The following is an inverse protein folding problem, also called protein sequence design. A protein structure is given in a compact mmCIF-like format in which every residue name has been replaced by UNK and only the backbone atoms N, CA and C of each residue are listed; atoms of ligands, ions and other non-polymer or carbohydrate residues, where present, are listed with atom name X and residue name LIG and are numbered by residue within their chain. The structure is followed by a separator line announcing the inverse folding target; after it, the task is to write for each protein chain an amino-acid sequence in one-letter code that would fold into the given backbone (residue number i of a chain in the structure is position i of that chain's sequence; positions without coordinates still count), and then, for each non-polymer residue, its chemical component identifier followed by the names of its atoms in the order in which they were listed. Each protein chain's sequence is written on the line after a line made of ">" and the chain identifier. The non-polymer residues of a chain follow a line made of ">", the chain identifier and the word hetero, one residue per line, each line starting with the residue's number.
data_IF_889604747626
#
_entry.id   IF_889604747626
#
_cell.length_a   1.000
_cell.length_b   1.000
_cell.length_c   1.000
_cell.angle_alpha   90.00
_cell.angle_beta   90.00
_cell.angle_gamma   90.00
#
_symmetry.space_group_name_H-M   'P 1'
#
loop_
_entity.id
_entity.type
_entity.pdbx_description
1 polymer ?
#
# COMPACT_ATOMS: atom_id res chain seq x y z
N UNK A 1 -24.16 -16.31 -40.11
CA UNK A 1 -24.70 -16.87 -38.35
C UNK A 1 -23.58 -17.66 -37.48
N UNK A 2 -22.68 -18.84 -38.24
CA UNK A 2 -21.88 -19.28 -37.37
C UNK A 2 -20.61 -18.45 -37.19
N UNK A 3 -20.04 -17.09 -38.62
CA UNK A 3 -18.80 -16.92 -37.98
C UNK A 3 -19.05 -15.56 -37.10
N UNK A 4 -19.79 -14.87 -36.50
CA UNK A 4 -20.19 -13.93 -35.49
C UNK A 4 -19.97 -15.08 -34.00
N UNK A 5 -20.51 -16.01 -33.93
CA UNK A 5 -20.63 -17.16 -33.10
C UNK A 5 -19.00 -17.42 -32.66
N UNK A 6 -18.58 -17.52 -33.45
CA UNK A 6 -16.72 -18.08 -33.60
C UNK A 6 -16.16 -16.47 -32.96
N UNK A 7 -16.26 -15.66 -33.43
CA UNK A 7 -15.93 -13.98 -33.19
C UNK A 7 -16.34 -13.68 -31.84
N UNK A 8 -17.57 -14.26 -31.05
CA UNK A 8 -18.23 -13.76 -30.21
C UNK A 8 -17.53 -14.96 -29.18
N UNK A 9 -17.39 -15.96 -29.17
CA UNK A 9 -16.70 -17.29 -28.51
C UNK A 9 -14.81 -16.69 -28.17
N UNK A 10 -14.34 -16.12 -29.24
CA UNK A 10 -12.57 -15.83 -29.28
C UNK A 10 -12.41 -14.54 -28.27
N UNK A 11 -13.80 -13.61 -28.35
CA UNK A 11 -13.52 -12.23 -27.73
C UNK A 11 -13.68 -12.76 -25.78
N UNK A 12 -14.74 -13.73 -25.84
CA UNK A 12 -14.65 -14.25 -24.11
C UNK A 12 -13.77 -15.02 -24.01
N UNK A 13 -12.67 -15.97 -24.82
CA UNK A 13 -11.55 -16.67 -24.35
C UNK A 13 -10.88 -15.37 -23.89
N UNK A 14 -10.83 -14.46 -24.54
CA UNK A 14 -9.36 -12.87 -23.86
C UNK A 14 -9.76 -12.26 -22.44
N UNK A 15 -11.29 -12.03 -22.56
CA UNK A 15 -11.90 -11.54 -21.27
C UNK A 15 -11.85 -11.89 -19.74
N UNK A 16 -12.25 -13.50 -20.21
CA UNK A 16 -12.38 -14.60 -19.18
C UNK A 16 -11.10 -14.36 -17.51
N UNK A 17 -9.75 -14.48 -18.74
CA UNK A 17 -8.55 -14.53 -17.60
C UNK A 17 -8.47 -13.29 -16.67
N UNK A 18 -9.33 -11.94 -17.11
CA UNK A 18 -9.34 -10.33 -16.47
C UNK A 18 -10.44 -10.91 -15.39
N UNK A 19 -11.20 -11.60 -15.20
CA UNK A 19 -12.09 -12.15 -13.95
C UNK A 19 -11.93 -12.58 -12.79
N UNK A 20 -10.30 -13.72 -13.35
CA UNK A 20 -9.80 -13.91 -11.70
C UNK A 20 -9.05 -13.14 -10.90
N UNK A 21 -10.25 -12.86 -9.93
CA UNK A 21 -9.75 -12.18 -8.81
C UNK A 21 -8.77 -13.10 -7.39
N UNK A 22 -8.35 -12.57 -6.94
CA UNK A 22 -7.08 -13.40 -6.17
C UNK A 22 -6.03 -13.75 -6.64
N UNK A 23 -5.32 -13.15 -7.83
CA UNK A 23 -3.83 -13.47 -7.84
C UNK A 23 -2.71 -13.00 -7.28
N UNK A 24 -2.38 -13.50 -6.20
CA UNK A 24 -0.71 -13.07 -5.55
C UNK A 24 0.31 -13.28 -6.55
N UNK A 25 -0.22 -13.71 -8.00
CA UNK A 25 0.86 -13.91 -8.98
C UNK A 25 1.02 -13.27 -9.76
N UNK A 26 0.52 -12.00 -9.49
CA UNK A 26 1.23 -10.93 -10.62
C UNK A 26 1.97 -9.96 -10.02
N UNK A 27 2.80 -10.24 -8.38
CA UNK A 27 3.21 -9.74 -7.57
C UNK A 27 4.61 -10.84 -8.30
N UNK A 28 4.69 -11.98 -9.33
CA UNK A 28 5.92 -12.65 -9.77
C UNK A 28 6.41 -12.62 -10.83
N UNK A 29 5.53 -11.24 -11.68
CA UNK A 29 6.22 -10.83 -13.28
C UNK A 29 7.65 -10.07 -12.96
N UNK A 30 7.95 -9.72 -14.07
CA UNK A 30 9.35 -8.49 -13.76
C UNK A 30 8.82 -7.52 -13.22
N UNK A 31 7.65 -6.72 -13.23
CA UNK A 31 7.69 -5.74 -12.18
C UNK A 31 7.21 -5.76 -10.75
N UNK A 32 6.41 -7.02 -10.64
CA UNK A 32 6.03 -7.42 -9.10
C UNK A 32 7.21 -7.99 -8.24
N UNK A 33 8.37 -8.63 -8.88
CA UNK A 33 8.69 -9.35 -7.81
C UNK A 33 10.12 -8.66 -7.91
N UNK A 34 10.49 -7.79 -8.86
CA UNK A 34 11.01 -6.96 -8.89
C UNK A 34 11.36 -6.11 -7.62
N UNK A 35 10.25 -5.16 -7.62
CA UNK A 35 9.87 -4.44 -6.30
C UNK A 35 10.27 -4.51 -5.18
N UNK A 36 9.85 -5.89 -4.89
CA UNK A 36 10.03 -6.91 -3.68
C UNK A 36 11.43 -7.09 -3.02
N UNK A 37 12.78 -7.25 -4.13
CA UNK A 37 13.70 -7.18 -4.12
C UNK A 37 14.25 -6.12 -3.86
N UNK A 38 13.57 -4.69 -3.97
CA UNK A 38 14.20 -3.60 -3.77
C UNK A 38 13.36 -3.15 -2.36
N UNK A 39 12.64 -4.04 -1.32
CA UNK A 39 12.13 -3.69 -0.10
C UNK A 39 13.30 -4.29 1.15
N UNK A 40 13.25 -3.27 2.04
CA UNK A 40 14.65 -3.23 3.04
C UNK A 40 14.04 -4.40 4.12
N UNK A 41 12.65 -5.18 3.84
CA UNK A 41 12.23 -6.15 4.64
C UNK A 41 12.42 -7.46 3.64
N UNK A 42 12.79 -8.44 4.57
CA UNK A 42 13.01 -9.90 4.28
C UNK A 42 11.85 -10.13 3.76
N UNK A 43 11.86 -11.12 2.50
CA UNK A 43 11.08 -12.05 2.04
C UNK A 43 9.64 -12.42 3.02
N UNK A 44 10.46 -13.10 3.90
CA UNK A 44 9.50 -13.70 5.05
C UNK A 44 8.63 -12.84 6.16
N UNK A 45 9.43 -11.62 6.38
CA UNK A 45 8.54 -10.25 6.59
C UNK A 45 7.73 -9.91 5.75
N UNK A 46 7.69 -9.37 4.56
CA UNK A 46 6.77 -9.42 3.82
C UNK A 46 5.72 -10.21 3.01
N UNK A 47 6.04 -11.66 3.39
CA UNK A 47 4.97 -12.87 3.42
C UNK A 47 3.92 -12.63 4.98
N UNK A 48 4.56 -12.27 5.95
CA UNK A 48 3.97 -12.09 6.82
C UNK A 48 3.37 -11.08 7.49
N UNK A 49 3.55 -9.82 6.55
CA UNK A 49 2.66 -8.49 6.18
C UNK A 49 1.32 -9.02 5.90
N UNK A 50 1.95 -9.29 4.48
CA UNK A 50 0.58 -9.94 3.63
C UNK A 50 -0.43 -10.89 4.51
N UNK A 51 -0.05 -11.71 5.22
CA UNK A 51 -0.83 -12.56 6.01
C UNK A 51 -1.71 -12.14 7.17
N UNK A 52 -0.80 -11.05 7.76
CA UNK A 52 -1.34 -10.30 8.87
C UNK A 52 -2.85 -9.43 7.81
N UNK A 53 -2.33 -8.93 7.12
CA UNK A 53 -3.26 -8.03 6.14
C UNK A 53 -4.63 -9.15 5.99
N UNK A 54 -4.30 -10.18 5.69
CA UNK A 54 -5.66 -10.67 4.88
C UNK A 54 -6.03 -11.55 6.24
N UNK A 55 -5.72 -12.01 7.31
CA UNK A 55 -5.98 -12.73 9.02
C UNK A 55 -7.07 -11.39 9.72
N UNK A 56 -6.18 -10.25 9.32
CA UNK A 56 -6.93 -9.52 10.12
C UNK A 56 -8.52 -9.10 9.17
N UNK A 57 -8.43 -8.69 7.93
CA UNK A 57 -9.53 -8.98 7.69
C UNK A 57 -10.33 -9.87 7.97
N UNK A 58 -10.11 -11.12 7.72
CA UNK A 58 -10.92 -12.17 7.98
C UNK A 58 -11.71 -12.43 8.90
N UNK A 59 -11.00 -11.85 10.56
CA UNK A 59 -11.57 -11.69 11.29
C UNK A 59 -12.42 -10.52 11.89
N UNK A 60 -12.14 -9.47 11.49
CA UNK A 60 -12.87 -8.58 11.55
C UNK A 60 -13.93 -8.69 10.98
N UNK A 61 -14.19 -9.24 9.59
CA UNK A 61 -14.98 -9.11 8.64
C UNK A 61 -16.40 -10.05 9.25
N UNK A 62 -16.25 -11.03 10.62
CA UNK A 62 -16.84 -11.52 10.85
C UNK A 62 -17.97 -10.79 11.76
N UNK A 63 -17.46 -9.36 12.32
CA UNK A 63 -18.24 -8.80 13.73
C UNK A 63 -18.00 -7.24 12.85
N UNK A 64 -17.43 -6.59 11.58
CA UNK A 64 -17.73 -5.74 11.30
C UNK A 64 -19.12 -5.40 10.34
N UNK A 65 -20.23 -4.98 10.69
CA UNK A 65 -21.41 -5.33 9.63
C UNK A 65 -21.34 -4.33 8.56
N UNK A 66 -21.78 -4.35 7.29
CA UNK A 66 -22.09 -3.53 6.26
C UNK A 66 -21.63 -2.02 6.54
N UNK A 67 -22.13 -1.40 7.51
CA UNK A 67 -21.84 -0.09 7.74
C UNK A 67 -20.33 0.39 7.89
N UNK A 68 -19.60 -0.40 8.05
CA UNK A 68 -17.85 -0.18 7.98
C UNK A 68 -17.17 -0.21 7.50
N UNK A 69 -16.12 0.67 6.40
CA UNK A 69 -15.25 0.46 5.67
C UNK A 69 -13.76 0.63 6.32
N UNK A 70 -13.36 -0.66 6.41
CA UNK A 70 -12.21 -1.12 7.56
C UNK A 70 -10.97 -2.00 6.18
N UNK A 71 -9.69 -0.67 6.17
CA UNK A 71 -8.46 -1.73 5.39
C UNK A 71 -7.59 -1.76 6.37
N UNK A 72 -6.87 -2.66 6.54
CA UNK A 72 -5.74 -3.24 6.72
C UNK A 72 -4.18 -3.12 6.10
N UNK A 73 -3.21 -2.41 6.44
CA UNK A 73 -2.06 -2.13 6.03
C UNK A 73 -1.05 -2.75 7.05
N UNK A 74 -0.27 -3.88 6.64
CA UNK A 74 0.64 -3.98 7.52
C UNK A 74 2.00 -3.72 6.80
N UNK A 75 3.11 -3.21 7.80
CA UNK A 75 4.34 -2.90 7.79
C UNK A 75 5.34 -3.36 8.60
N UNK A 76 6.34 -4.14 7.85
CA UNK A 76 6.97 -4.57 9.40
C UNK A 76 6.26 -5.34 10.46
N UNK A 77 5.52 -6.46 10.49
CA UNK A 77 4.44 -6.64 11.23
C UNK A 77 3.82 -5.41 11.73
N UNK A 78 4.15 -3.86 11.61
CA UNK A 78 2.62 -3.48 12.59
C UNK A 78 2.08 -2.53 11.72
N UNK A 79 0.58 -2.80 12.04
CA UNK A 79 -0.55 -3.27 11.37
C UNK A 79 -1.33 -1.37 11.17
N UNK A 80 -1.16 -0.62 10.56
CA UNK A 80 -2.37 0.63 10.20
C UNK A 80 -3.67 -0.30 9.95
N UNK A 81 -4.62 0.49 10.96
CA UNK A 81 -6.41 0.34 10.91
C UNK A 81 -6.76 1.53 10.12
N UNK A 82 -7.24 1.77 8.97
CA UNK A 82 -7.87 3.50 8.45
C UNK A 82 -9.65 2.76 7.81
N UNK A 83 -9.79 3.97 7.67
CA UNK A 83 -11.18 3.76 7.06
C UNK A 83 -12.15 4.33 8.03
N UNK A 84 -13.94 4.06 8.30
CA UNK A 84 -14.83 4.53 9.28
C UNK A 84 -15.45 3.24 9.39
N UNK A 85 -15.95 3.49 10.90
CA UNK A 85 -16.56 2.64 11.89
C UNK A 85 -17.84 3.54 12.54
N UNK A 86 -19.03 2.88 12.66
CA UNK A 86 -20.43 3.45 12.99
C UNK A 86 -19.98 4.07 14.41
N UNK A 87 -19.12 3.60 15.35
CA UNK A 87 -18.71 4.19 16.80
C UNK A 87 -17.61 3.91 17.07
N UNK A 88 -17.49 4.22 18.53
CA UNK A 88 -15.95 4.28 19.08
C UNK A 88 -16.05 2.69 19.66
N UNK A 89 -16.61 2.50 20.19
CA UNK A 89 -17.04 1.05 20.64
C UNK A 89 -16.47 -0.40 19.43
N UNK A 90 -16.86 0.09 17.98
CA UNK A 90 -16.59 -0.81 17.05
C UNK A 90 -15.30 -0.43 17.22
N UNK A 91 -14.67 0.51 17.04
CA UNK A 91 -13.34 0.56 16.82
C UNK A 91 -12.36 0.45 17.71
N UNK A 92 -12.69 0.29 18.70
CA UNK A 92 -11.89 -0.33 19.81
C UNK A 92 -11.96 -1.82 19.61
N UNK A 93 -13.24 -2.46 19.23
CA UNK A 93 -13.44 -4.25 19.14
C UNK A 93 -12.38 -4.09 17.71
N UNK A 94 -12.27 -3.41 16.75
CA UNK A 94 -11.43 -3.61 15.98
C UNK A 94 -9.93 -3.60 15.94
N UNK A 95 -9.24 -3.08 16.85
CA UNK A 95 -8.45 -2.96 17.40
C UNK A 95 -7.94 -4.14 17.97
N UNK A 96 -8.83 -4.34 19.02
CA UNK A 96 -8.37 -5.89 19.70
C UNK A 96 -8.26 -6.78 19.30
N UNK A 97 -9.08 -7.01 17.92
CA UNK A 97 -9.38 -8.15 17.27
C UNK A 97 -7.80 -7.87 16.76
N UNK A 98 -7.33 -6.89 15.65
CA UNK A 98 -6.42 -6.89 14.95
C UNK A 98 -5.30 -7.37 15.92
N UNK A 99 -5.02 -6.64 17.09
CA UNK A 99 -4.26 -7.16 18.48
C UNK A 99 -3.62 -8.61 18.95
N UNK A 100 -5.20 -9.16 18.34
CA UNK A 100 -4.88 -10.96 18.27
C UNK A 100 -4.27 -11.26 17.11
N UNK A 101 -4.13 -11.19 16.26
CA UNK A 101 -3.67 -11.91 14.78
C UNK A 101 -2.41 -11.92 15.07
N UNK A 102 -1.79 -13.38 15.01
CA UNK A 102 -0.28 -13.73 15.07
C UNK A 102 0.71 -12.99 14.17
N UNK A 103 1.95 -12.40 14.49
CA UNK A 103 3.03 -11.93 14.18
C UNK A 103 2.49 -10.26 14.00
N UNK A 104 1.26 -10.01 14.62
CA UNK A 104 1.18 -8.72 15.14
C UNK A 104 2.30 -7.94 16.13
N UNK A 105 2.91 -7.27 15.63
CA UNK A 105 3.99 -6.10 16.85
C UNK A 105 3.28 -4.91 17.11
N UNK A 106 2.57 -4.29 16.34
CA UNK A 106 1.89 -2.97 16.47
C UNK A 106 0.68 -2.74 16.01
N UNK A 107 -0.08 -1.60 16.22
CA UNK A 107 -1.44 -1.38 15.81
C UNK A 107 -1.26 0.01 16.02
N UNK A 108 -1.44 0.58 14.63
CA UNK A 108 -1.73 2.12 14.50
C UNK A 108 -3.67 2.51 14.18
N UNK A 109 -4.11 2.45 15.10
CA UNK A 109 -5.56 2.30 15.12
C UNK A 109 -5.84 3.95 14.49
N UNK A 110 -6.39 4.85 13.31
CA UNK A 110 -6.46 5.18 12.73
C UNK A 110 -8.37 5.64 12.03
N UNK A 111 -9.11 4.92 12.51
CA UNK A 111 -10.35 4.72 12.03
C UNK A 111 -11.15 5.60 12.42
N UNK A 112 -12.24 6.65 11.88
CA UNK A 112 -12.84 7.37 12.27
C UNK A 112 -14.03 7.15 12.06
N UNK A 113 -14.65 7.52 13.59
CA UNK A 113 -16.32 7.34 13.71
C UNK A 113 -17.00 8.50 13.12
N UNK A 114 -17.82 7.40 11.87
CA UNK A 114 -18.61 8.50 11.26
C UNK A 114 -19.38 7.85 10.07
N UNK A 115 -19.97 7.92 8.91
CA UNK A 115 -20.10 7.47 7.70
C UNK A 115 -19.35 7.03 6.94
N UNK A 116 -19.25 5.80 6.50
CA UNK A 116 -18.52 5.30 5.16
C UNK A 116 -18.10 5.97 4.12
N UNK A 117 -17.17 6.09 3.68
CA UNK A 117 -16.93 6.99 2.57
C UNK A 117 -17.65 6.41 1.10
N UNK A 118 -17.55 7.47 0.05
CA UNK A 118 -18.24 7.11 -0.88
C UNK A 118 -17.71 6.81 -1.81
N UNK A 119 -17.44 6.29 -3.11
CA UNK A 119 -17.02 5.36 -4.17
C UNK A 119 -15.70 6.26 -4.77
N UNK A 120 -16.75 7.57 -5.31
CA UNK A 120 -15.70 9.10 -5.43
C UNK A 120 -14.61 9.32 -4.42
N UNK A 121 -14.70 9.17 -3.25
CA UNK A 121 -14.36 9.79 -2.10
C UNK A 121 -12.56 8.87 -2.07
N UNK A 122 -13.20 7.23 -2.26
CA UNK A 122 -11.99 6.16 -2.15
C UNK A 122 -11.27 6.62 -3.42
N UNK A 123 -11.91 6.78 -4.85
CA UNK A 123 -11.40 6.79 -5.88
C UNK A 123 -10.58 7.90 -5.85
N UNK A 124 -10.87 9.33 -5.49
CA UNK A 124 -9.97 10.39 -5.41
C UNK A 124 -8.74 10.27 -3.99
N UNK A 125 -8.51 9.31 -3.30
CA UNK A 125 -7.30 8.56 -2.38
C UNK A 125 -6.67 8.11 -2.97
N UNK A 126 -6.68 7.30 -3.96
CA UNK A 126 -5.90 6.35 -4.65
C UNK A 126 -5.64 7.28 -5.61
N UNK A 127 -6.12 8.24 -5.98
CA UNK A 127 -5.61 9.33 -7.13
C UNK A 127 -4.23 10.33 -6.44
N UNK A 128 -4.51 10.64 -4.98
CA UNK A 128 -3.76 11.38 -4.48
C UNK A 128 -2.59 10.23 -3.64
N UNK A 129 -2.33 9.24 -3.62
CA UNK A 129 -1.64 8.23 -3.27
C UNK A 129 -0.71 7.55 -4.68
N UNK A 130 -1.11 8.01 -5.93
CA UNK A 130 -0.59 7.80 -6.98
C UNK A 130 -0.09 9.31 -7.53
N UNK A 131 -0.54 10.54 -7.42
CA UNK A 131 0.28 11.80 -6.77
C UNK A 131 1.37 11.74 -5.85
N UNK A 132 1.66 11.27 -4.94
CA UNK A 132 2.30 10.84 -4.33
C UNK A 132 3.34 10.52 -4.28
N UNK A 133 2.95 9.28 -4.64
CA UNK A 133 4.28 8.06 -4.90
C UNK A 133 4.96 9.09 -6.70
N UNK A 134 4.31 9.38 -7.24
CA UNK A 134 5.29 9.62 -8.52
C UNK A 134 5.83 11.02 -8.48
N UNK A 135 5.27 11.76 -7.21
CA UNK A 135 6.18 13.13 -6.28
C UNK A 135 7.52 12.53 -5.99
N UNK A 136 7.62 11.35 -5.23
CA UNK A 136 8.90 10.94 -4.20
C UNK A 136 9.65 10.42 -5.37
N UNK A 137 9.28 10.08 -6.70
CA UNK A 137 9.50 9.42 -7.87
C UNK A 137 10.90 10.68 -8.88
N UNK A 138 10.43 11.59 -8.58
CA UNK A 138 10.15 13.07 -9.56
C UNK A 138 11.44 13.85 -8.45
N UNK A 139 11.33 13.81 -7.00
CA UNK A 139 12.07 14.59 -6.37
C UNK A 139 13.38 13.65 -6.09
N UNK A 140 13.23 12.41 -6.65
CA UNK A 140 14.95 11.86 -6.70
C UNK A 140 15.81 11.61 -5.16
N UNK A 141 15.08 12.16 -4.00
CA UNK A 141 15.06 12.10 -2.67
C UNK A 141 16.12 11.13 -1.86
N UNK A 142 15.38 10.04 -2.53
CA UNK A 142 15.34 8.99 -1.58
C UNK A 142 14.67 7.51 -2.79
N UNK A 143 14.97 6.09 -2.73
CA UNK A 143 14.37 5.48 -3.74
C UNK A 143 12.71 5.40 -3.05
N UNK A 144 11.72 5.53 -3.71
CA UNK A 144 10.51 5.80 -3.59
C UNK A 144 9.50 4.84 -3.14
N UNK A 145 10.21 3.18 -3.05
CA UNK A 145 9.71 1.87 -2.87
C UNK A 145 10.43 1.23 -1.58
N UNK A 146 11.06 2.58 -0.63
CA UNK A 146 11.25 2.49 0.69
C UNK A 146 10.57 2.99 1.42
N UNK A 147 8.89 3.72 1.01
CA UNK A 147 7.97 4.01 1.72
C UNK A 147 6.83 3.42 0.96
N UNK A 148 6.10 3.33 1.98
CA UNK A 148 4.42 2.19 1.54
C UNK A 148 3.62 3.77 1.73
N UNK A 149 2.69 4.39 0.61
CA UNK A 149 2.69 5.34 1.20
C UNK A 149 0.85 4.62 1.00
N UNK A 150 -0.39 5.14 1.83
CA UNK A 150 -1.91 4.73 1.71
C UNK A 150 -2.07 6.25 1.94
N UNK A 151 -3.25 6.28 1.69
CA UNK A 151 -4.03 7.64 1.30
C UNK A 151 -5.95 7.05 2.04
N UNK A 152 -5.98 7.88 3.05
CA UNK A 152 -7.90 7.27 3.26
C UNK A 152 -8.29 8.71 4.11
N UNK A 153 -9.43 9.28 3.21
CA UNK A 153 -10.19 10.27 3.55
C UNK A 153 -9.05 11.82 3.40
N UNK A 154 -8.32 11.92 2.33
CA UNK A 154 -7.16 12.87 2.16
C UNK A 154 -5.94 13.10 3.30
N UNK A 155 -5.98 11.92 4.34
CA UNK A 155 -4.73 11.78 4.80
C UNK A 155 -3.58 10.62 4.20
N UNK A 156 -2.73 11.35 4.43
CA UNK A 156 -1.24 10.33 4.05
C UNK A 156 -0.72 9.40 5.04
N UNK A 157 -0.79 8.64 5.34
CA UNK A 157 -0.01 7.51 6.03
C UNK A 157 1.46 7.01 5.15
N UNK A 158 2.44 7.68 6.15
CA UNK A 158 3.30 7.01 5.60
C UNK A 158 4.26 5.98 6.21
N UNK A 159 4.25 4.56 5.79
CA UNK A 159 5.52 3.33 6.49
C UNK A 159 6.11 3.09 5.67
N UNK A 160 7.37 2.55 6.64
CA UNK A 160 8.77 2.50 6.01
C UNK A 160 9.78 2.42 6.95
N UNK A 161 11.04 1.65 6.43
CA UNK A 161 11.89 1.43 7.39
C UNK A 161 13.07 2.60 6.75
N UNK A 162 13.37 3.78 7.07
CA UNK A 162 13.93 4.62 6.41
C UNK A 162 15.08 5.32 7.26
N UNK A 163 15.62 6.00 6.82
CA UNK A 163 16.86 6.74 7.74
C UNK A 163 15.84 8.12 8.14
N UNK A 164 16.43 9.07 9.10
CA UNK A 164 15.68 11.08 9.55
C UNK A 164 16.25 11.09 8.39
N UNK A 165 16.80 11.63 7.49
CA UNK A 165 16.92 12.21 6.38
C UNK A 165 15.89 11.84 5.03
N UNK A 166 15.50 10.07 4.96
CA UNK A 166 14.52 9.94 3.91
C UNK A 166 13.01 9.95 4.59
N UNK A 167 12.63 9.81 5.78
CA UNK A 167 11.61 10.36 6.43
C UNK A 167 11.53 11.66 5.90
N UNK A 168 11.99 12.45 6.50
CA UNK A 168 11.82 14.15 6.39
C UNK A 168 11.61 14.73 4.95
N UNK A 169 12.26 14.14 3.91
CA UNK A 169 12.24 14.14 2.61
C UNK A 169 10.44 13.56 1.77
N UNK A 170 10.13 12.52 2.60
CA UNK A 170 9.33 12.15 2.67
C UNK A 170 8.37 12.85 2.90
N UNK A 171 7.93 13.36 4.32
CA UNK A 171 7.24 14.39 4.76
C UNK A 171 6.93 15.74 4.11
N UNK A 172 8.21 15.93 3.77
CA UNK A 172 7.49 17.41 2.70
C UNK A 172 7.13 17.32 1.91
N UNK A 173 7.59 16.24 1.12
CA UNK A 173 7.01 15.87 -0.44
C UNK A 173 5.53 15.33 -0.70
N UNK A 174 5.04 14.40 0.55
CA UNK A 174 3.70 14.14 0.71
C UNK A 174 2.81 15.48 1.44
N UNK A 175 3.64 16.09 1.95
CA UNK A 175 2.65 17.74 2.65
C UNK A 175 2.72 18.99 1.59
N UNK A 176 3.17 18.49 0.91
CA UNK A 176 3.10 19.69 -0.22
C UNK A 176 2.03 19.62 -1.38
N UNK A 177 2.06 18.03 -1.41
CA UNK A 177 1.18 17.12 -2.64
C UNK A 177 -0.43 17.53 -2.65
N UNK A 178 -0.76 17.96 -3.70
CA UNK A 178 -2.01 18.86 -4.14
C UNK A 178 -3.23 17.68 -3.44
N UNK A 179 -4.62 17.96 -2.82
CA UNK A 179 -5.52 16.97 -2.11
C UNK A 179 -4.97 15.95 -0.44
N UNK A 180 -3.51 16.41 -0.25
CA UNK A 180 -3.44 16.65 0.95
C UNK A 180 -3.48 16.80 1.89
N UNK A 181 -4.44 16.40 2.93
CA UNK A 181 -5.10 17.05 4.13
C UNK A 181 -4.62 16.94 5.50
N UNK A 182 -3.69 15.90 5.40
CA UNK A 182 -2.72 15.57 6.74
C UNK A 182 -1.40 14.50 6.41
N UNK A 183 -0.89 14.88 7.08
CA UNK A 183 0.19 13.53 6.90
C UNK A 183 0.48 12.58 8.13
N UNK A 184 0.37 11.63 8.33
CA UNK A 184 0.48 11.07 9.49
C UNK A 184 1.79 10.04 9.51
N UNK A 185 3.01 9.93 9.67
CA UNK A 185 4.20 9.78 10.18
C UNK A 185 4.56 8.27 10.95
N UNK A 186 4.18 6.44 9.69
CA UNK A 186 4.27 5.58 10.78
C UNK A 186 5.73 5.18 10.39
N UNK A 187 6.82 5.90 9.99
CA UNK A 187 7.22 4.94 9.58
C UNK A 187 8.61 5.09 10.50
N UNK A 188 9.39 3.69 10.33
CA UNK A 188 10.41 3.18 11.42
C UNK A 188 11.90 3.87 11.08
N UNK A 189 12.44 4.93 12.26
CA UNK A 189 12.89 5.55 11.32
C UNK A 189 14.82 4.82 12.53
N UNK A 190 15.14 4.03 11.15
CA UNK A 190 16.18 3.22 11.53
C UNK A 190 17.91 3.77 11.31
N UNK A 191 19.01 4.09 12.25
CA UNK A 191 20.46 4.30 12.04
C UNK A 191 21.01 4.31 10.61
N UNK A 192 21.90 5.31 9.97
CA UNK A 192 21.89 5.01 8.92
C UNK A 192 22.76 4.38 8.37
N UNK A 193 23.88 3.54 9.78
CA UNK A 193 24.68 2.48 9.18
C UNK A 193 23.79 1.07 8.74
N UNK A 194 22.27 1.13 9.38
CA UNK A 194 21.69 0.11 9.00
C UNK A 194 21.08 0.01 7.69
N UNK A 195 20.55 1.60 7.36
CA UNK A 195 19.96 1.68 6.54
C UNK A 195 21.09 1.28 5.14
N UNK A 196 22.26 1.65 5.44
CA UNK A 196 22.91 1.10 4.62
C UNK A 196 23.33 -0.47 4.13
N UNK A 197 23.11 -1.04 5.13
CA UNK A 197 23.70 -2.39 4.97
C UNK A 197 22.60 -3.23 4.42
N UNK A 198 21.22 -2.75 5.11
CA UNK A 198 19.87 -3.16 3.86
C UNK A 198 20.06 -3.04 2.31
N UNK A 199 20.57 -1.56 1.99
CA UNK A 199 20.68 -1.10 0.75
C UNK A 199 21.63 -1.69 0.12
N UNK A 200 22.85 -2.43 0.38
CA UNK A 200 23.95 -3.26 0.09
C UNK A 200 23.32 -4.81 -0.17
N UNK A 201 22.10 -5.38 0.61
CA UNK A 201 22.21 -6.42 0.47
C UNK A 201 20.86 -6.70 -0.59
N UNK A 202 20.42 -5.56 -1.02
CA UNK A 202 19.46 -5.38 -2.15
C UNK A 202 20.23 -5.74 -3.52
N UNK A 203 19.21 -6.10 -4.72
CA UNK A 203 19.68 -6.51 -5.95
C UNK A 203 20.40 -4.59 -6.83
N UNK A 204 21.62 -4.36 -6.98
CA UNK A 204 21.61 -3.34 -7.52
C UNK A 204 20.00 -2.52 -8.67
N UNK A 205 19.85 -1.62 -8.58
CA UNK A 205 18.97 -1.12 -9.28
C UNK A 205 19.60 -1.23 -10.57
N UNK A 206 18.60 -1.57 -11.81
CA UNK A 206 19.21 -1.23 -13.18
C UNK A 206 18.94 0.37 -13.54
N UNK A 207 20.01 0.88 -14.07
CA UNK A 207 20.09 2.29 -14.67
C UNK A 207 19.27 2.49 -15.52
N UNK A 208 17.88 3.28 -14.93
CA UNK A 208 17.11 4.00 -15.65
C UNK A 208 17.04 4.03 -16.54
N UNK A 209 16.93 3.43 -18.29
CA UNK A 209 17.26 3.88 -19.70
C UNK A 209 16.60 5.35 -19.93
N UNK A 210 17.18 6.39 -19.95
CA UNK A 210 16.35 7.57 -20.53
C UNK A 210 15.44 7.04 -21.16
N UNK A 211 14.24 8.08 -22.01
CA UNK A 211 13.25 7.75 -22.40
C UNK A 211 13.79 8.67 -24.03
N UNK A 212 13.54 7.72 -24.81
CA UNK A 212 14.40 7.99 -26.26
C UNK A 212 14.10 9.47 -26.50
N UNK A 213 14.93 10.53 -26.67
CA UNK A 213 15.04 11.67 -26.70
C UNK A 213 14.10 11.83 -28.02
N UNK A 214 12.90 12.54 -28.38
CA UNK A 214 12.01 12.75 -29.00
C UNK A 214 13.06 13.72 -30.25
N UNK A 215 13.10 12.84 -31.41
CA UNK A 215 13.80 13.75 -32.94
C UNK A 215 12.56 14.49 -33.08
N UNK A 216 12.65 15.60 -33.05
CA UNK A 216 11.73 16.47 -33.81
C UNK A 216 12.25 16.39 -35.66
#
# INVERSE_FOLDING_TARGET
>A
MKKFLATSLLLGAVLLPMLQGCLPMLAAGAGGGALAAFDRRSLGTQTDDESIEWKASARVSETAGDHSHINFTSFNRKVLISGEVPSEQMKAEVEHIVTGVPQVQGVYNELAVGPVSSFSARSNDSYVTTRVKSRFVDAGKFNAVHVKVVTEAGVVYLLGLVSQREADAAIQVARTTSGVKKVVTLMEIIPDAKVKELDISMPAPKPQASPPASSG
#
